data_IF_740513617721
#
_entry.id   IF_740513617721
#
_cell.length_a   1.000
_cell.length_b   1.000
_cell.length_c   1.000
_cell.angle_alpha   90.00
_cell.angle_beta   90.00
_cell.angle_gamma   90.00
#
_symmetry.space_group_name_H-M   'P 1'
#
loop_
_entity.id
_entity.type
_entity.pdbx_description
1 polymer ?
#
# COMPACT_ATOMS: atom_id res chain seq x y z
N UNK A 1 45.43 6.84 21.69
CA UNK A 1 44.82 5.74 21.19
C UNK A 1 44.59 5.25 20.06
N UNK A 2 44.86 4.61 19.00
CA UNK A 2 45.08 4.18 17.74
C UNK A 2 43.77 3.39 17.23
N UNK A 3 42.91 4.08 16.66
CA UNK A 3 41.80 3.08 15.98
C UNK A 3 42.30 2.16 15.27
N UNK A 4 41.79 1.04 15.31
CA UNK A 4 42.42 0.31 14.45
C UNK A 4 41.46 0.10 12.91
N UNK A 5 42.58 -0.27 11.80
CA UNK A 5 41.73 -0.06 10.55
C UNK A 5 40.64 -1.08 10.14
N UNK A 6 41.11 -2.07 10.83
CA UNK A 6 39.75 -3.01 11.23
C UNK A 6 38.40 -2.65 11.96
N UNK A 7 38.15 -1.14 12.84
CA UNK A 7 36.96 -0.74 13.71
C UNK A 7 36.16 -0.25 12.79
N UNK A 8 36.85 0.45 11.71
CA UNK A 8 36.67 1.47 10.21
C UNK A 8 36.21 0.72 9.36
N UNK A 9 36.58 -0.64 8.82
CA UNK A 9 36.06 -1.34 8.27
C UNK A 9 34.36 -1.94 8.57
N UNK A 10 34.59 -2.66 9.47
CA UNK A 10 33.35 -2.88 10.40
C UNK A 10 32.45 -1.76 10.58
N UNK A 11 32.63 -0.44 10.62
CA UNK A 11 31.69 0.71 11.16
C UNK A 11 31.19 1.05 9.48
N UNK A 12 31.97 1.29 8.45
CA UNK A 12 31.67 1.20 7.28
C UNK A 12 30.83 -0.18 6.54
N UNK A 13 31.09 -1.57 7.02
CA UNK A 13 29.85 -2.20 6.66
C UNK A 13 29.11 -2.51 7.49
N UNK A 14 28.23 -2.06 8.75
CA UNK A 14 27.45 -1.47 9.44
C UNK A 14 26.70 -0.32 8.45
N UNK A 15 27.38 0.80 8.09
CA UNK A 15 26.95 1.70 7.00
C UNK A 15 26.43 1.50 6.00
N UNK A 16 26.75 0.26 5.30
CA UNK A 16 26.26 -0.44 3.79
C UNK A 16 25.07 -1.42 4.20
N UNK A 17 25.37 -1.40 5.23
CA UNK A 17 24.08 -2.55 5.87
C UNK A 17 22.52 -1.63 6.09
N UNK A 18 23.19 -0.23 6.55
CA UNK A 18 22.20 0.99 6.94
C UNK A 18 21.51 1.50 5.95
N UNK A 19 21.77 0.96 4.28
CA UNK A 19 20.55 1.73 3.57
C UNK A 19 18.89 0.84 3.81
N UNK A 20 19.19 -0.21 4.65
CA UNK A 20 17.83 -0.85 4.91
C UNK A 20 17.06 0.22 5.58
N UNK A 21 15.20 0.23 4.55
CA UNK A 21 14.50 0.95 5.10
C UNK A 21 14.04 1.74 5.79
N UNK A 22 14.18 3.07 4.98
CA UNK A 22 13.86 4.20 5.77
C UNK A 22 12.38 4.41 5.95
N UNK A 23 12.19 3.99 7.24
CA UNK A 23 10.38 3.76 7.51
C UNK A 23 10.18 5.72 8.05
N UNK A 24 9.35 5.56 7.38
CA UNK A 24 8.67 6.83 7.70
C UNK A 24 7.75 6.64 8.68
N UNK A 25 7.14 7.80 9.47
CA UNK A 25 6.40 7.62 10.62
C UNK A 25 4.72 7.70 10.04
N UNK A 26 3.37 6.63 10.34
CA UNK A 26 2.32 7.05 10.43
C UNK A 26 1.99 8.23 9.79
N UNK A 27 2.33 9.23 10.88
CA UNK A 27 2.01 10.83 10.89
C UNK A 27 2.33 11.71 9.66
N UNK A 28 3.63 11.07 9.39
CA UNK A 28 4.47 11.64 8.00
C UNK A 28 3.86 11.26 6.59
N UNK A 29 3.39 10.20 6.61
CA UNK A 29 2.73 9.65 5.57
C UNK A 29 1.12 10.43 5.60
N UNK A 30 0.62 10.67 6.91
CA UNK A 30 -0.88 10.99 6.67
C UNK A 30 -0.69 12.69 6.25
N UNK A 31 0.45 13.67 7.15
CA UNK A 31 1.07 14.83 6.67
C UNK A 31 1.13 14.95 5.03
N UNK A 32 2.10 13.79 4.51
CA UNK A 32 2.21 14.07 3.01
C UNK A 32 1.30 13.78 2.01
N UNK A 33 0.32 13.42 2.10
CA UNK A 33 -1.34 12.93 1.83
C UNK A 33 -1.69 13.98 0.91
N UNK A 34 -1.51 15.19 0.83
CA UNK A 34 -2.41 16.24 0.25
C UNK A 34 -0.64 16.38 -0.98
N UNK A 35 0.29 16.26 -0.76
CA UNK A 35 1.47 16.57 -1.94
C UNK A 35 1.22 15.38 -2.92
N UNK A 36 0.94 14.56 -2.76
CA UNK A 36 1.12 12.72 -3.01
C UNK A 36 -0.43 13.04 -4.00
N UNK A 37 -1.42 13.72 -3.52
CA UNK A 37 -2.87 13.59 -4.16
C UNK A 37 -2.83 14.52 -5.11
N UNK A 38 -1.76 15.85 -5.39
CA UNK A 38 -1.49 16.68 -6.43
C UNK A 38 -0.31 16.26 -7.15
N UNK A 39 0.27 15.37 -6.89
CA UNK A 39 1.47 14.51 -7.83
C UNK A 39 0.69 13.50 -8.86
N UNK A 40 -0.14 12.72 -8.29
CA UNK A 40 -0.79 12.01 -8.81
C UNK A 40 -1.02 11.88 -10.66
N UNK A 41 -0.77 11.24 -11.34
CA UNK A 41 -0.55 11.56 -12.48
C UNK A 41 -2.29 11.05 -13.43
N UNK A 42 -3.08 12.33 -13.66
CA UNK A 42 -4.37 12.06 -13.56
C UNK A 42 -4.62 11.94 -15.36
N UNK A 43 -3.56 11.33 -16.20
CA UNK A 43 -3.70 11.36 -17.23
C UNK A 43 -3.81 9.85 -17.28
N UNK A 44 -2.90 8.89 -16.37
CA UNK A 44 -2.81 7.19 -16.06
C UNK A 44 -4.56 7.14 -15.71
N UNK A 45 -4.55 7.88 -13.78
CA UNK A 45 -6.03 7.97 -12.72
C UNK A 45 -7.18 7.51 -14.21
N UNK A 46 -7.24 8.51 -14.90
CA UNK A 46 -8.46 8.76 -16.02
C UNK A 46 -8.18 7.65 -16.90
N UNK A 47 -7.21 6.73 -17.40
CA UNK A 47 -7.20 5.47 -18.48
C UNK A 47 -7.63 5.05 -17.57
N UNK A 48 -6.91 4.15 -15.94
CA UNK A 48 -7.36 3.77 -15.35
C UNK A 48 -8.70 2.99 -15.35
N UNK A 49 -9.38 3.86 -14.64
CA UNK A 49 -10.60 4.21 -14.61
C UNK A 49 -11.65 3.59 -15.64
N UNK A 50 -11.06 4.62 -17.06
CA UNK A 50 -11.71 3.52 -18.38
C UNK A 50 -11.81 2.25 -18.76
N UNK A 51 -10.54 1.41 -18.03
CA UNK A 51 -10.24 0.16 -18.42
C UNK A 51 -11.43 -0.47 -17.03
N UNK A 52 -11.10 0.05 -15.55
CA UNK A 52 -11.58 -0.69 -14.52
C UNK A 52 -13.13 -0.78 -14.85
N UNK A 53 -13.64 0.41 -15.48
CA UNK A 53 -15.14 0.55 -16.06
C UNK A 53 -15.58 -0.62 -17.01
N UNK A 54 -14.94 -1.26 -17.53
CA UNK A 54 -14.97 -2.57 -18.56
C UNK A 54 -14.87 -4.17 -17.83
N UNK A 55 -14.46 -4.05 -16.58
CA UNK A 55 -14.34 -4.76 -15.68
C UNK A 55 -15.75 -5.70 -15.39
N UNK A 56 -16.40 -6.86 -15.76
CA UNK A 56 -17.27 -7.57 -15.67
C UNK A 56 -17.92 -7.61 -14.19
N UNK A 57 -19.04 -6.82 -13.86
CA UNK A 57 -20.38 -6.99 -13.21
C UNK A 57 -20.29 -8.22 -12.41
N UNK A 58 -20.46 -9.53 -13.01
CA UNK A 58 -20.21 -10.49 -12.44
C UNK A 58 -19.25 -11.29 -11.50
N UNK A 59 -18.19 -10.89 -11.28
CA UNK A 59 -17.27 -11.12 -11.06
C UNK A 59 -16.32 -10.04 -9.99
N UNK A 60 -16.25 -9.76 -8.69
CA UNK A 60 -15.34 -9.27 -8.08
C UNK A 60 -14.07 -8.74 -8.62
N UNK A 61 -13.98 -7.42 -8.65
CA UNK A 61 -12.44 -6.73 -9.21
C UNK A 61 -11.45 -7.07 -7.91
N UNK A 62 -9.71 -7.87 -8.30
CA UNK A 62 -9.36 -8.20 -7.27
C UNK A 62 -8.22 -7.68 -7.34
N UNK A 63 -7.78 -6.78 -6.08
CA UNK A 63 -6.77 -5.47 -6.17
C UNK A 63 -5.91 -6.04 -5.00
N UNK A 64 -4.25 -6.26 -5.44
CA UNK A 64 -3.54 -5.72 -4.75
C UNK A 64 -2.73 -4.71 -4.73
N UNK A 65 -2.37 -4.13 -3.07
CA UNK A 65 -1.56 -2.67 -3.07
C UNK A 65 -0.30 -3.42 -2.52
N UNK A 66 0.94 -2.98 -3.22
CA UNK A 66 1.93 -2.66 -2.61
C UNK A 66 2.38 -1.78 -2.17
N UNK A 67 3.15 -1.54 -0.67
CA UNK A 67 3.54 -0.81 0.19
C UNK A 67 2.41 -0.27 0.18
N UNK A 68 1.22 0.01 1.40
CA UNK A 68 0.12 0.19 1.46
C UNK A 68 0.21 1.46 2.31
N UNK A 69 0.94 1.53 3.44
CA UNK A 69 1.73 2.46 4.22
C UNK A 69 -0.03 2.29 5.09
N UNK A 70 -0.70 3.37 5.69
CA UNK A 70 -1.28 3.97 6.40
C UNK A 70 -2.60 3.66 5.83
N UNK A 71 -2.91 3.23 4.14
CA UNK A 71 -4.05 3.27 3.80
C UNK A 71 -4.68 4.55 2.63
N UNK A 72 -3.21 5.46 2.70
CA UNK A 72 -3.79 6.79 1.80
C UNK A 72 -4.37 6.49 0.69
N UNK A 73 -4.15 5.27 -0.38
CA UNK A 73 -4.44 4.85 -1.76
C UNK A 73 -5.49 4.28 -1.55
N UNK A 74 -6.13 3.46 -0.69
CA UNK A 74 -7.34 2.77 -0.35
C UNK A 74 -8.49 4.23 -0.12
N UNK A 75 -8.22 4.89 0.72
CA UNK A 75 -8.69 6.12 0.75
C UNK A 75 -9.30 7.07 -0.51
N UNK A 76 -8.29 7.14 -1.77
CA UNK A 76 -8.10 7.62 -2.66
C UNK A 76 -9.26 6.73 -3.96
N UNK A 77 -8.94 5.55 -3.95
CA UNK A 77 -9.38 4.34 -4.82
C UNK A 77 -10.75 4.62 -4.19
N UNK A 78 -11.21 4.69 -3.13
CA UNK A 78 -13.08 5.25 -2.62
C UNK A 78 -13.30 6.41 -3.08
N UNK A 79 -12.57 7.72 -2.71
CA UNK A 79 -12.96 9.10 -2.55
C UNK A 79 -13.41 9.31 -3.76
N UNK A 80 -12.33 9.29 -4.92
CA UNK A 80 -12.19 9.48 -6.61
C UNK A 80 -13.24 8.51 -7.03
N UNK A 81 -13.85 7.31 -7.05
CA UNK A 81 -14.81 6.82 -7.48
C UNK A 81 -14.14 5.87 -8.08
N UNK A 82 -12.91 5.54 -8.25
CA UNK A 82 -12.23 4.43 -8.83
C UNK A 82 -12.78 3.34 -9.26
N UNK A 83 -13.34 2.60 -7.94
CA UNK A 83 -13.86 1.31 -8.14
C UNK A 83 -15.23 1.70 -7.86
N UNK A 84 -16.06 0.24 -8.38
CA UNK A 84 -17.50 0.25 -8.07
C UNK A 84 -17.72 -1.60 -8.00
N UNK A 85 -19.40 -1.68 -7.26
CA UNK A 85 -19.32 -3.01 -7.11
C UNK A 85 -19.03 -3.70 -6.64
N UNK A 86 -18.22 -4.94 -6.54
CA UNK A 86 -17.82 -5.91 -5.70
C UNK A 86 -16.20 -5.97 -5.78
N UNK A 87 -15.73 -5.54 -4.31
CA UNK A 87 -14.07 -5.72 -5.01
C UNK A 87 -13.55 -6.49 -3.19
N UNK A 88 -12.30 -7.27 -3.88
CA UNK A 88 -11.96 -7.64 -3.01
C UNK A 88 -10.04 -6.79 -2.88
N UNK A 89 -9.74 -6.08 -1.84
CA UNK A 89 -8.91 -5.42 -1.85
C UNK A 89 -7.35 -5.99 -0.81
N UNK A 90 -6.20 -6.68 -1.25
CA UNK A 90 -5.21 -6.81 -0.54
C UNK A 90 -4.15 -5.92 -0.54
N UNK A 91 -4.16 -5.54 0.93
CA UNK A 91 -3.41 -4.29 0.99
C UNK A 91 -1.61 -4.93 1.81
N UNK A 92 -0.59 -4.72 0.95
CA UNK A 92 0.86 -5.39 1.74
C UNK A 92 1.48 -3.91 2.26
N UNK A 93 2.08 -4.47 3.32
CA UNK A 93 3.57 -3.49 3.56
C UNK A 93 4.65 -4.31 4.24
N UNK A 94 5.34 -4.06 4.36
CA UNK A 94 6.74 -4.88 5.07
C UNK A 94 6.88 -3.80 6.62
N UNK A 95 6.55 -2.68 6.41
CA UNK A 95 6.56 -2.54 8.15
C UNK A 95 4.84 -2.65 8.89
N UNK A 96 5.44 -3.04 9.77
CA UNK A 96 4.45 -3.40 10.94
C UNK A 96 3.79 -2.36 11.50
N UNK A 97 4.26 -0.85 11.77
CA UNK A 97 4.13 0.07 12.09
C UNK A 97 2.71 0.70 11.32
N UNK A 98 3.00 0.50 9.96
CA UNK A 98 2.02 1.28 8.86
C UNK A 98 1.13 0.19 8.85
N UNK A 99 1.17 -1.07 8.80
CA UNK A 99 -0.18 -1.85 8.97
C UNK A 99 -1.01 -1.69 10.24
N UNK A 100 -0.28 -1.59 10.93
CA UNK A 100 -1.19 -1.68 12.47
C UNK A 100 -1.76 0.11 12.97
N UNK A 101 -0.96 1.16 11.95
CA UNK A 101 -1.79 2.40 11.95
C UNK A 101 -2.71 2.35 11.27
N UNK A 102 -2.88 1.57 10.54
CA UNK A 102 -3.98 1.66 8.69
C UNK A 102 -5.45 1.27 9.31
N UNK A 103 -5.67 0.75 10.23
CA UNK A 103 -6.60 0.28 11.08
C UNK A 103 -7.25 1.64 11.31
N UNK A 104 -6.86 2.20 12.12
CA UNK A 104 -6.96 3.39 12.82
C UNK A 104 -7.62 4.80 11.92
N UNK A 105 -6.64 4.75 10.77
CA UNK A 105 -6.47 5.65 10.22
C UNK A 105 -7.71 5.69 9.32
N UNK A 106 -7.79 4.63 8.48
CA UNK A 106 -9.32 4.33 7.93
C UNK A 106 -10.47 4.44 8.34
N UNK A 107 -10.25 3.92 9.94
CA UNK A 107 -11.46 3.82 10.48
C UNK A 107 -11.81 5.42 10.97
N UNK A 108 -10.87 6.08 11.05
CA UNK A 108 -11.04 7.52 11.21
C UNK A 108 -11.88 8.41 10.19
N UNK A 109 -11.25 7.79 8.91
CA UNK A 109 -11.88 8.18 7.80
C UNK A 109 -12.88 8.20 7.00
N UNK A 110 -13.29 6.47 6.85
CA UNK A 110 -14.93 6.05 7.11
C UNK A 110 -15.65 7.13 7.77
N UNK A 111 -15.75 7.06 9.10
CA UNK A 111 -16.39 7.66 10.21
C UNK A 111 -16.44 9.56 9.57
N UNK A 112 -15.72 10.12 9.17
CA UNK A 112 -16.17 11.39 8.57
C UNK A 112 -16.32 11.76 7.00
N UNK A 113 -16.24 10.58 6.44
CA UNK A 113 -16.86 10.55 5.52
C UNK A 113 -18.60 9.18 5.55
N UNK A 114 -18.69 9.41 6.49
CA UNK A 114 -20.16 8.42 6.91
C UNK A 114 -20.05 6.59 5.99
N UNK A 115 -19.14 6.35 5.70
CA UNK A 115 -18.43 4.75 5.32
C UNK A 115 -19.38 3.66 5.92
N UNK A 116 -19.82 2.84 6.05
CA UNK A 116 -19.85 1.47 7.33
C UNK A 116 -19.20 1.07 6.50
N UNK A 117 -17.67 0.79 7.89
CA UNK A 117 -16.98 0.24 7.65
C UNK A 117 -16.40 -0.86 9.06
N UNK A 118 -16.81 -1.88 8.53
CA UNK A 118 -17.05 -3.06 10.13
C UNK A 118 -15.37 -3.56 9.68
N UNK A 119 -14.35 -3.79 10.79
CA UNK A 119 -13.46 -4.69 11.37
C UNK A 119 -13.61 -5.88 11.83
N UNK A 120 -13.04 -6.87 11.30
CA UNK A 120 -12.93 -8.12 12.14
C UNK A 120 -12.05 -8.06 13.40
N UNK A 121 -11.49 -9.41 13.29
CA UNK A 121 -10.37 -9.54 14.34
C UNK A 121 -8.94 -9.35 13.62
N UNK A 122 -8.84 -9.90 12.29
CA UNK A 122 -7.52 -10.19 12.20
C UNK A 122 -7.24 -9.53 10.59
N UNK A 123 -7.57 -8.18 11.05
CA UNK A 123 -7.24 -6.73 10.12
C UNK A 123 -8.08 -6.75 8.75
N UNK A 124 -9.25 -8.01 8.51
CA UNK A 124 -9.90 -7.57 7.66
C UNK A 124 -10.84 -6.69 7.78
N UNK A 125 -11.56 -6.11 6.86
CA UNK A 125 -13.14 -5.29 6.82
C UNK A 125 -13.74 -5.19 6.14
N UNK A 126 -14.72 -5.15 5.86
CA UNK A 126 -16.18 -4.53 5.32
C UNK A 126 -16.24 -3.65 5.00
N UNK A 127 -15.65 -3.16 3.81
CA UNK A 127 -16.40 -1.09 3.51
C UNK A 127 -17.89 -1.29 2.81
N UNK A 128 -18.63 -0.53 3.01
CA UNK A 128 -19.84 -0.17 1.90
C UNK A 128 -20.11 1.39 2.25
N UNK A 129 -19.71 1.59 0.46
CA UNK A 129 -20.45 2.74 0.09
C UNK A 129 -21.48 2.83 -0.56
N UNK A 130 -22.34 4.23 -0.71
CA UNK A 130 -23.24 4.45 -2.08
C UNK A 130 -23.15 3.12 -3.91
N UNK A 131 -21.69 3.01 -3.96
CA UNK A 131 -20.79 2.76 -4.96
C UNK A 131 -20.47 1.32 -5.14
N UNK A 132 -19.57 1.21 -3.84
CA UNK A 132 -19.25 -0.59 -3.87
C UNK A 132 -19.08 -0.98 -2.22
N UNK A 133 -19.19 -2.31 -2.67
CA UNK A 133 -18.24 -2.69 -1.27
C UNK A 133 -17.45 -3.26 -1.67
N UNK A 134 -16.73 -3.49 -0.35
CA UNK A 134 -14.89 -3.91 -0.35
C UNK A 134 -14.68 -4.95 0.57
N UNK A 135 -14.40 -6.01 0.53
CA UNK A 135 -13.73 -6.71 1.37
C UNK A 135 -11.87 -6.66 1.07
N UNK A 136 -11.49 -5.54 2.49
CA UNK A 136 -10.41 -5.23 2.78
C UNK A 136 -9.55 -6.27 3.64
N UNK A 137 -7.93 -6.72 3.18
CA UNK A 137 -7.35 -7.54 4.04
C UNK A 137 -5.80 -6.71 3.95
N UNK A 138 -5.43 -6.09 4.81
CA UNK A 138 -4.24 -5.64 5.51
C UNK A 138 -3.13 -6.63 5.99
N UNK A 139 -1.80 -6.98 5.23
CA UNK A 139 -1.10 -7.74 5.64
C UNK A 139 0.29 -7.08 5.79
N UNK A 140 1.11 -7.33 7.16
CA UNK A 140 2.35 -7.38 7.24
C UNK A 140 3.13 -8.33 6.74
N UNK A 141 3.62 -7.97 5.20
CA UNK A 141 4.43 -8.99 4.51
C UNK A 141 5.32 -8.12 3.42
N UNK A 142 6.26 -8.74 2.81
CA UNK A 142 7.34 -8.91 2.01
C UNK A 142 6.90 -9.23 0.57
N UNK A 143 7.28 -7.96 -0.71
CA UNK A 143 7.09 -8.63 -1.79
C UNK A 143 7.49 -10.10 -2.47
N UNK A 144 8.94 -10.19 -1.54
CA UNK A 144 9.60 -11.43 -1.68
C UNK A 144 8.77 -12.66 -1.36
N UNK A 145 8.27 -12.60 -0.05
CA UNK A 145 7.51 -13.64 0.39
C UNK A 145 6.18 -13.26 0.01
N UNK A 146 5.79 -12.89 -0.42
CA UNK A 146 4.34 -12.96 -1.70
C UNK A 146 4.81 -13.56 -3.04
N UNK A 147 6.24 -13.24 -3.86
CA UNK A 147 6.10 -14.06 -4.88
C UNK A 147 6.82 -15.19 -4.41
N UNK A 148 8.03 -15.64 -2.67
CA UNK A 148 8.15 -17.12 -2.51
C UNK A 148 7.20 -18.03 -2.15
N UNK A 149 6.21 -17.88 -1.50
CA UNK A 149 4.60 -18.67 -1.80
C UNK A 149 3.20 -18.46 -1.72
N UNK A 150 2.82 -17.09 -2.62
CA UNK A 150 1.98 -16.82 -2.68
C UNK A 150 1.28 -17.55 -4.51
N UNK A 151 0.48 -18.95 -4.27
CA UNK A 151 -0.14 -19.04 -5.45
C UNK A 151 -1.84 -18.37 -4.98
N UNK A 152 -2.53 -17.07 -5.17
CA UNK A 152 -3.87 -16.65 -5.40
C UNK A 152 -4.37 -17.71 -5.96
N UNK A 153 -5.56 -18.51 -5.18
CA UNK A 153 -6.65 -19.44 -6.12
C UNK A 153 -6.91 -18.84 -7.69
N UNK A 154 -6.83 -17.64 -8.16
CA UNK A 154 -7.21 -16.61 -8.88
C UNK A 154 -6.57 -15.43 -9.24
N UNK A 155 -5.76 -14.70 -9.99
CA UNK A 155 -4.87 -13.87 -9.88
C UNK A 155 -5.27 -12.40 -9.32
N UNK A 156 -4.90 -11.43 -9.49
CA UNK A 156 -5.31 -10.04 -9.51
C UNK A 156 -5.07 -8.92 -10.65
N UNK A 157 -6.57 -8.98 -10.78
CA UNK A 157 -6.75 -7.73 -12.03
C UNK A 157 -6.11 -6.97 -12.04
N UNK A 158 -5.65 -5.72 -11.09
CA UNK A 158 -4.79 -4.30 -10.81
C UNK A 158 -4.03 -4.92 -9.42
N UNK A 159 -2.79 -4.58 -9.72
CA UNK A 159 -1.63 -4.21 -8.85
C UNK A 159 -1.71 -3.09 -8.85
N UNK A 160 -1.48 -2.38 -7.52
CA UNK A 160 -0.95 -0.90 -6.93
C UNK A 160 0.35 -0.64 -6.76
N UNK A 161 1.36 0.48 -6.97
CA UNK A 161 2.29 -0.43 -6.41
C UNK A 161 3.21 1.24 -6.35
N UNK A 162 2.67 2.11 -6.06
CA UNK A 162 2.65 3.74 -6.14
C UNK A 162 4.62 4.18 -5.36
N UNK A 163 4.40 3.54 -3.80
CA UNK A 163 5.66 3.54 -3.29
C UNK A 163 6.76 2.50 -3.85
N UNK A 164 6.48 1.67 -4.84
CA UNK A 164 7.68 0.67 -4.70
C UNK A 164 8.94 1.58 -5.38
N UNK A 165 8.75 2.18 -6.47
CA UNK A 165 9.71 3.27 -7.14
C UNK A 165 10.80 3.77 -5.75
N UNK A 166 10.11 4.03 -4.72
CA UNK A 166 10.90 4.66 -3.37
C UNK A 166 11.73 3.33 -2.90
N UNK A 167 11.06 2.16 -3.10
CA UNK A 167 12.11 0.97 -1.81
C UNK A 167 12.69 0.44 -3.42
N UNK A 168 13.13 0.75 -4.55
CA UNK A 168 14.12 0.55 -5.53
C UNK A 168 14.83 1.09 -4.89
N UNK A 169 16.14 0.48 -4.54
CA UNK A 169 17.34 0.98 -5.04
C UNK A 169 17.91 1.40 -6.45
N UNK A 170 18.02 2.58 -7.10
CA UNK A 170 18.20 3.36 -8.16
C UNK A 170 19.64 2.81 -8.59
N UNK A 171 20.36 3.26 -7.57
CA UNK A 171 21.92 2.88 -8.08
C UNK A 171 22.47 1.16 -8.21
N UNK A 172 21.62 0.59 -7.29
CA UNK A 172 21.79 -1.08 -7.71
C UNK A 172 21.41 -1.74 -8.80
N UNK A 173 20.22 -0.57 -9.35
CA UNK A 173 19.50 -1.47 -10.56
C UNK A 173 20.15 -0.36 -11.86
N UNK A 174 20.61 0.46 -12.22
CA UNK A 174 21.12 1.29 -13.13
C UNK A 174 22.30 0.84 -13.66
N UNK A 175 22.51 1.10 -14.96
CA UNK A 175 23.95 0.46 -15.05
C UNK A 175 25.06 1.76 -14.89
#
# INVERSE_FOLDING_TARGET
MSMDETDIDHGLAQMRGNFAAHSFSPDYLAAKKTIDDRALNKKVWRKLAQELSRHPATSPLKILEIGAGIGTMFERVIDWGLLKGQVIYTAIDSDPLQTAAARDYLTNWAERKKHSLQWDAYQQARLRTAETMVEIDIRQLRIEELAAGFEPPHGWDLIIAHAVLDLIDFTALLP
#
